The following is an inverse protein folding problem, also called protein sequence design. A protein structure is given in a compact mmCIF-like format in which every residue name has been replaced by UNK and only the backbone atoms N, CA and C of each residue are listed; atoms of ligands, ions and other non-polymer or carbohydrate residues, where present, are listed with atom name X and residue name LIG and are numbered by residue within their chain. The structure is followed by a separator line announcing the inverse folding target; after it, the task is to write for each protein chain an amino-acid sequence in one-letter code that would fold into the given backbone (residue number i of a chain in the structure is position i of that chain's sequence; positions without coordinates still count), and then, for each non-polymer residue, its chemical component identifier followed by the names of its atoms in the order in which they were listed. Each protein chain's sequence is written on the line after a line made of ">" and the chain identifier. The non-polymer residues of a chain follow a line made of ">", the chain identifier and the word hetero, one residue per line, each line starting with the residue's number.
data_IF_776209709951
#
_entry.id   IF_776209709951
#
_cell.length_a   1.000
_cell.length_b   1.000
_cell.length_c   1.000
_cell.angle_alpha   90.00
_cell.angle_beta   90.00
_cell.angle_gamma   90.00
#
_symmetry.space_group_name_H-M   'P 1'
#
loop_
_entity.id
_entity.type
_entity.pdbx_description
1 polymer ?
#
# COMPACT_ATOMS: atom_id res chain seq x y z
N UNK A 1 13.58 16.71 -13.23
CA UNK A 1 13.87 15.49 -13.41
C UNK A 1 13.10 14.54 -12.49
N UNK A 2 11.80 14.23 -12.97
CA UNK A 2 11.01 13.45 -12.34
C UNK A 2 11.94 12.17 -12.21
N UNK A 3 12.64 11.85 -10.76
CA UNK A 3 12.78 10.00 -10.97
C UNK A 3 11.52 9.41 -11.21
N UNK A 4 11.62 8.64 -12.15
CA UNK A 4 10.48 8.52 -12.96
C UNK A 4 9.38 7.66 -12.14
N UNK A 5 9.85 6.97 -11.17
CA UNK A 5 8.46 6.17 -10.14
C UNK A 5 8.78 6.67 -8.98
N UNK A 6 8.00 7.72 -8.70
CA UNK A 6 7.25 7.74 -7.09
C UNK A 6 6.53 6.40 -6.48
N UNK A 7 7.37 5.43 -6.12
CA UNK A 7 6.60 4.08 -5.84
C UNK A 7 5.97 4.66 -4.12
N UNK A 8 4.59 5.11 -4.12
CA UNK A 8 3.63 5.17 -3.20
C UNK A 8 3.51 3.28 -2.30
N UNK A 9 3.68 2.35 -2.38
CA UNK A 9 3.15 1.39 -2.02
C UNK A 9 3.43 0.03 -2.83
N UNK A 10 3.60 -1.00 -2.07
CA UNK A 10 3.94 -2.37 -2.40
C UNK A 10 2.68 -2.94 -2.42
N UNK A 11 2.05 -4.04 -3.17
CA UNK A 11 1.41 -4.65 -2.52
C UNK A 11 1.37 -6.18 -3.34
N UNK A 12 1.76 -7.37 -2.61
CA UNK A 12 2.14 -8.51 -2.09
C UNK A 12 1.12 -9.14 -1.41
N UNK A 13 1.34 -11.07 -2.21
CA UNK A 13 0.61 -11.98 -1.56
C UNK A 13 1.27 -12.39 -0.29
N UNK A 14 0.31 -12.36 0.74
CA UNK A 14 0.69 -13.03 1.94
C UNK A 14 -0.38 -14.48 2.60
N UNK A 15 0.09 -15.10 3.51
CA UNK A 15 -0.87 -15.66 4.65
C UNK A 15 -1.04 -15.00 5.63
N UNK A 16 -2.28 -14.46 6.13
CA UNK A 16 -3.15 -13.90 7.20
C UNK A 16 -4.05 -14.57 7.85
N UNK A 17 -4.20 -13.90 8.91
CA UNK A 17 -5.28 -14.52 9.66
C UNK A 17 -5.38 -15.53 10.65
N UNK A 18 -6.46 -16.29 11.15
CA UNK A 18 -6.33 -17.29 12.15
C UNK A 18 -7.65 -18.30 11.46
N UNK A 19 -7.89 -19.34 10.79
CA UNK A 19 -6.52 -19.50 10.26
C UNK A 19 -6.18 -18.95 9.02
N UNK A 20 -4.84 -19.43 8.52
CA UNK A 20 -4.33 -18.27 7.56
C UNK A 20 -5.29 -18.42 6.19
N UNK A 21 -5.11 -17.38 5.51
CA UNK A 21 -6.10 -17.29 4.48
C UNK A 21 -5.29 -16.38 3.40
N UNK A 22 -4.86 -16.76 2.05
CA UNK A 22 -4.61 -15.78 0.82
C UNK A 22 -4.83 -14.65 1.05
N UNK A 23 -4.12 -13.37 1.11
CA UNK A 23 -4.27 -12.19 1.25
C UNK A 23 -3.32 -11.27 0.40
N UNK A 24 -3.75 -10.26 0.00
CA UNK A 24 -2.62 -8.64 -0.38
C UNK A 24 -2.99 -7.95 0.36
N UNK A 25 -1.44 -8.01 1.28
CA UNK A 25 -0.86 -7.06 1.83
C UNK A 25 -0.48 -5.98 1.22
N UNK A 26 -0.56 -4.12 1.57
CA UNK A 26 -0.37 -3.00 1.52
C UNK A 26 0.66 -2.50 1.93
N UNK A 27 1.88 -2.51 1.86
CA UNK A 27 2.38 -1.55 2.70
C UNK A 27 3.04 -0.27 2.25
N UNK A 28 3.35 1.28 2.69
CA UNK A 28 3.86 1.85 2.11
C UNK A 28 5.43 1.37 1.23
N UNK A 29 5.98 2.13 0.36
CA UNK A 29 7.09 2.00 -0.12
C UNK A 29 8.25 2.93 0.53
N UNK A 30 9.71 1.69 1.02
CA UNK A 30 10.69 2.26 1.72
C UNK A 30 11.70 1.09 0.80
N UNK A 31 12.85 1.72 0.61
CA UNK A 31 14.10 0.77 0.48
C UNK A 31 14.39 -0.13 1.72
N UNK A 32 14.38 0.40 2.99
CA UNK A 32 14.40 0.18 4.66
C UNK A 32 12.86 -0.97 4.66
N UNK A 33 13.13 -2.72 4.50
CA UNK A 33 11.67 -3.04 4.70
C UNK A 33 11.11 -2.80 6.13
N UNK A 34 11.84 -2.39 7.14
CA UNK A 34 11.02 -2.18 8.19
C UNK A 34 10.69 -0.87 8.77
N UNK A 35 11.31 0.17 7.74
CA UNK A 35 10.51 1.52 7.84
C UNK A 35 9.33 1.43 6.90
N UNK A 36 8.75 0.04 6.20
CA UNK A 36 7.14 0.19 5.59
C UNK A 36 6.23 -0.03 6.60
N UNK A 37 5.40 0.72 6.21
CA UNK A 37 3.83 0.88 7.28
C UNK A 37 3.06 0.07 6.59
N UNK A 38 2.68 -0.85 7.65
CA UNK A 38 1.09 -1.33 6.79
C UNK A 38 0.49 -0.54 6.57
N UNK A 39 -0.66 -0.70 5.10
CA UNK A 39 -1.65 0.25 4.39
C UNK A 39 -2.82 -0.62 5.01
N UNK A 40 -2.83 -1.84 4.76
CA UNK A 40 -3.79 -2.72 5.10
C UNK A 40 -3.96 -4.61 4.61
N UNK A 41 -4.87 -5.13 4.55
CA UNK A 41 -5.03 -6.20 3.85
C UNK A 41 -6.02 -6.15 3.21
N UNK A 42 -6.05 -6.52 2.05
CA UNK A 42 -7.24 -6.91 0.85
C UNK A 42 -7.50 -8.46 0.60
N UNK A 43 -8.77 -9.01 0.04
CA UNK A 43 -8.54 -10.31 -0.40
C UNK A 43 -7.97 -10.30 -1.60
N UNK A 44 -7.16 -11.48 -1.95
CA UNK A 44 -6.71 -12.61 -3.21
C UNK A 44 -7.30 -11.91 -3.99
N UNK A 45 -6.80 -11.73 -5.48
CA UNK A 45 -7.21 -11.52 -6.88
C UNK A 45 -8.16 -10.22 -7.03
N UNK A 46 -7.79 -9.28 -5.70
CA UNK A 46 -8.30 -7.67 -5.44
C UNK A 46 -7.56 -7.00 -5.88
N UNK A 47 -6.63 -7.00 -6.57
CA UNK A 47 -5.47 -6.34 -7.17
C UNK A 47 -5.86 -4.64 -7.15
N UNK A 48 -6.40 -4.48 -8.45
CA UNK A 48 -6.95 -2.97 -8.44
C UNK A 48 -8.15 -2.41 -7.47
N UNK A 49 -8.94 -3.54 -6.69
CA UNK A 49 -9.10 -2.48 -5.60
C UNK A 49 -8.25 -1.71 -4.44
N UNK A 50 -7.11 -3.11 -4.37
CA UNK A 50 -5.96 -2.97 -3.49
C UNK A 50 -5.72 -1.59 -3.61
N UNK A 51 -5.16 -1.04 -5.06
CA UNK A 51 -4.12 -0.04 -5.60
C UNK A 51 -5.33 1.04 -5.44
N UNK A 52 -6.86 1.04 -5.70
CA UNK A 52 -7.24 2.00 -5.52
C UNK A 52 -7.36 2.61 -4.64
N UNK A 53 -7.61 1.57 -3.22
CA UNK A 53 -7.87 2.27 -1.92
C UNK A 53 -6.73 2.68 -1.62
N UNK A 54 -5.32 2.08 -2.28
CA UNK A 54 -3.83 2.76 -1.21
C UNK A 54 -3.47 4.04 -1.76
N UNK A 55 -4.19 4.22 -3.03
CA UNK A 55 -4.43 5.63 -3.68
C UNK A 55 -4.97 6.45 -3.16
N UNK A 56 -6.12 6.12 -3.17
CA UNK A 56 -6.91 7.21 -2.27
C UNK A 56 -6.08 7.67 -1.00
N UNK A 57 -6.14 6.47 -0.13
CA UNK A 57 -5.13 7.21 0.99
C UNK A 57 -4.37 8.36 0.88
N UNK A 58 -3.08 7.81 -0.10
CA UNK A 58 -1.58 8.77 -0.16
C UNK A 58 -2.50 9.69 -0.93
N UNK A 59 -3.18 9.99 -1.72
CA UNK A 59 -4.00 11.05 -2.12
C UNK A 59 -4.47 11.89 -0.71
N UNK A 60 -5.01 11.63 -0.08
CA UNK A 60 -5.90 12.40 1.07
C UNK A 60 -4.55 12.39 1.94
N UNK A 61 -3.48 11.59 2.19
CA UNK A 61 -2.38 12.07 2.95
C UNK A 61 -1.05 13.20 2.27
N UNK A 62 -0.88 13.07 1.27
CA UNK A 62 -0.51 14.49 0.31
C UNK A 62 -1.17 15.84 0.30
N UNK A 63 -2.75 15.53 -0.23
CA UNK A 63 -3.10 16.91 -0.17
C UNK A 63 -3.48 17.52 1.80
N UNK A 64 -3.17 16.56 2.65
CA UNK A 64 -3.36 17.01 4.34
C UNK A 64 -1.53 17.96 4.55
N UNK A 65 -0.70 17.58 3.46
CA UNK A 65 0.77 17.75 3.91
C UNK A 65 1.13 19.40 3.18
N UNK A 66 0.12 19.28 1.70
CA UNK A 66 0.18 20.16 0.75
C UNK A 66 -0.76 21.65 1.37
N UNK A 67 -1.44 21.47 2.58
CA UNK A 67 -2.35 22.54 3.23
C UNK A 67 -1.45 23.79 4.14
N UNK A 68 -2.24 24.45 3.96
CA UNK A 68 -1.75 26.01 3.64
C UNK A 68 -0.56 26.58 4.50
#
# INVERSE_FOLDING_TARGET
>A
MFDDITRIAIIREVQAGTPAEPMLLAETWSAEPSERILLGYFPEGRLRFAADVVWSVYRREAEAADGP
#
